data_IF_958031468658
#
_entry.id   IF_958031468658
#
_cell.length_a   1.000
_cell.length_b   1.000
_cell.length_c   1.000
_cell.angle_alpha   90.00
_cell.angle_beta   90.00
_cell.angle_gamma   90.00
#
_symmetry.space_group_name_H-M   'P 1'
#
loop_
_entity.id
_entity.type
_entity.pdbx_description
1 polymer ?
#
# COMPACT_ATOMS: atom_id res chain seq x y z
N UNK A 1 -17.28 13.11 -13.78
CA UNK A 1 -16.18 13.16 -14.45
C UNK A 1 -14.73 12.49 -14.11
N UNK A 2 -14.00 11.40 -14.53
CA UNK A 2 -13.18 10.91 -13.81
C UNK A 2 -11.62 11.57 -13.93
N UNK A 3 -11.75 12.74 -12.39
CA UNK A 3 -10.27 13.15 -11.89
C UNK A 3 -9.01 11.95 -12.21
N UNK A 4 -8.22 11.91 -13.33
CA UNK A 4 -6.96 11.61 -13.40
C UNK A 4 -5.81 11.75 -12.27
N UNK A 5 -6.13 13.08 -12.12
CA UNK A 5 -4.99 13.23 -10.50
C UNK A 5 -5.37 12.06 -9.76
N UNK A 6 -6.57 11.61 -9.23
CA UNK A 6 -6.85 10.80 -8.28
C UNK A 6 -6.16 9.40 -8.90
N UNK A 7 -6.37 8.87 -10.30
CA UNK A 7 -5.65 7.56 -10.83
C UNK A 7 -4.00 8.25 -10.70
N UNK A 8 -3.59 9.34 -11.19
CA UNK A 8 -2.29 9.41 -10.78
C UNK A 8 -1.55 9.64 -9.22
N UNK A 9 -2.54 10.11 -8.18
CA UNK A 9 -2.03 10.17 -6.95
C UNK A 9 -1.76 8.78 -6.72
N UNK A 10 -3.10 8.07 -6.54
CA UNK A 10 -3.38 6.51 -6.33
C UNK A 10 -2.34 5.89 -6.66
N UNK A 11 -1.59 5.57 -7.69
CA UNK A 11 -0.24 5.16 -8.52
C UNK A 11 1.20 5.85 -7.68
N UNK A 12 1.17 6.83 -7.68
CA UNK A 12 2.34 7.79 -7.51
C UNK A 12 3.14 6.97 -6.12
N UNK A 13 2.42 6.49 -5.41
CA UNK A 13 2.76 5.95 -3.88
C UNK A 13 3.17 4.52 -4.38
N UNK A 14 4.11 4.09 -3.76
CA UNK A 14 4.97 2.52 -4.16
C UNK A 14 3.89 1.46 -3.18
N UNK A 15 3.46 1.95 -1.87
CA UNK A 15 2.49 1.18 -1.17
C UNK A 15 0.97 1.17 -1.52
N UNK A 16 0.49 2.01 -2.17
CA UNK A 16 -1.02 2.27 -2.39
C UNK A 16 -0.87 1.28 -4.05
N UNK A 17 0.03 1.34 -4.79
CA UNK A 17 0.35 0.93 -6.20
C UNK A 17 0.33 -0.69 -5.97
N UNK A 18 1.47 -1.04 -4.71
CA UNK A 18 1.46 -2.90 -4.63
C UNK A 18 0.17 -3.24 -4.03
N UNK A 19 -0.60 -2.71 -3.36
CA UNK A 19 -2.07 -2.77 -2.69
C UNK A 19 -3.16 -2.63 -4.19
N UNK A 20 -2.97 -1.85 -4.57
CA UNK A 20 -3.89 -1.94 -5.82
C UNK A 20 -3.76 -3.06 -6.85
N UNK A 21 -2.15 -3.55 -6.93
CA UNK A 21 -1.86 -4.41 -7.97
C UNK A 21 -2.73 -5.86 -7.49
N UNK A 22 -2.17 -6.27 -5.86
CA UNK A 22 -2.36 -7.12 -5.43
C UNK A 22 -4.25 -7.31 -5.17
N UNK A 23 -4.96 -6.45 -5.35
CA UNK A 23 -6.23 -6.38 -5.38
C UNK A 23 -7.10 -6.66 -6.26
N UNK A 24 -6.60 -6.65 -8.01
CA UNK A 24 -6.18 -7.20 -9.07
C UNK A 24 -6.75 -8.56 -8.93
N UNK A 25 -6.32 -9.54 -8.60
CA UNK A 25 -6.44 -11.15 -7.64
C UNK A 25 -6.90 -11.14 -6.86
N UNK A 26 -7.17 -10.81 -5.44
CA UNK A 26 -7.97 -10.99 -5.06
C UNK A 26 -7.89 -9.68 -3.63
N UNK A 27 -9.11 -9.41 -2.42
CA UNK A 27 -9.39 -9.33 -1.81
C UNK A 27 -7.63 -9.50 -1.05
N UNK A 28 -7.09 -7.97 -0.38
CA UNK A 28 -6.31 -8.37 0.73
C UNK A 28 -6.32 -7.88 2.21
N UNK A 29 -5.93 -8.34 2.99
CA UNK A 29 -5.77 -8.50 4.64
C UNK A 29 -4.66 -7.12 4.94
N UNK A 30 -5.12 -6.04 5.58
CA UNK A 30 -4.20 -5.44 5.87
C UNK A 30 -3.35 -5.31 7.09
N UNK A 31 -2.18 -5.68 7.54
CA UNK A 31 -1.81 -5.70 9.20
C UNK A 31 -1.98 -4.44 10.06
N UNK A 32 -3.04 -4.96 10.44
CA UNK A 32 -3.14 -4.07 11.41
C UNK A 32 -1.73 -3.13 12.66
N UNK A 33 -1.76 -2.30 12.50
CA UNK A 33 -0.75 -1.81 13.92
C UNK A 33 -0.76 -2.20 14.91
N UNK A 34 0.28 -2.73 15.48
CA UNK A 34 0.37 -3.42 17.24
C UNK A 34 0.39 -2.40 17.56
N UNK A 35 -0.42 -2.90 19.09
CA UNK A 35 -0.76 -1.92 20.30
C UNK A 35 -0.60 -0.81 21.03
N UNK A 36 0.66 -0.74 20.53
CA UNK A 36 1.55 0.35 21.17
C UNK A 36 2.11 1.38 20.03
N UNK A 37 2.19 1.19 18.78
CA UNK A 37 1.88 1.83 17.94
C UNK A 37 0.73 2.72 17.56
N UNK A 38 -0.16 1.92 17.61
CA UNK A 38 -1.74 2.34 17.51
C UNK A 38 -1.76 3.56 18.46
N UNK A 39 -1.73 3.46 19.78
CA UNK A 39 -1.84 4.32 21.03
C UNK A 39 -0.76 5.55 20.55
N UNK A 40 0.35 5.40 19.53
CA UNK A 40 0.99 6.30 19.97
C UNK A 40 0.71 6.88 18.56
N UNK A 41 0.11 6.47 17.47
CA UNK A 41 -0.24 6.72 16.26
C UNK A 41 -1.59 8.04 16.95
N UNK A 42 -2.66 7.56 17.65
CA UNK A 42 -3.93 8.36 17.72
C UNK A 42 -3.32 9.04 18.80
N UNK A 43 -2.53 8.97 19.67
CA UNK A 43 -1.71 10.14 19.96
C UNK A 43 -0.58 11.12 19.37
N UNK A 44 0.04 10.98 18.81
CA UNK A 44 1.13 11.77 17.72
C UNK A 44 1.81 10.80 17.00
N UNK A 45 1.42 11.51 15.90
CA UNK A 45 2.51 10.57 14.50
C UNK A 45 4.17 11.01 14.79
N UNK A 46 4.35 12.08 14.86
CA UNK A 46 5.84 12.32 15.53
C UNK A 46 6.47 11.51 16.70
N UNK A 47 5.37 11.04 17.24
CA UNK A 47 6.51 10.44 18.44
C UNK A 47 6.15 8.85 18.00
N UNK A 48 5.30 8.73 16.82
CA UNK A 48 5.45 7.61 16.45
C UNK A 48 6.47 7.07 15.73
N UNK A 49 7.48 8.42 14.77
CA UNK A 49 8.03 8.25 13.97
C UNK A 49 9.84 8.03 14.74
N UNK A 50 9.55 9.07 15.86
CA UNK A 50 10.40 8.74 16.72
C UNK A 50 10.69 7.32 17.89
N UNK A 51 9.79 6.24 17.81
CA UNK A 51 9.87 5.18 18.59
C UNK A 51 10.17 4.37 17.43
N UNK A 52 9.66 4.13 16.77
CA UNK A 52 9.82 3.52 15.23
C UNK A 52 11.91 3.81 15.01
N UNK A 53 12.33 4.81 15.27
CA UNK A 53 13.59 4.63 15.14
C UNK A 53 14.37 4.25 16.04
N UNK A 54 13.80 3.53 17.49
CA UNK A 54 15.20 3.19 18.37
C UNK A 54 14.65 1.10 18.18
N UNK A 55 13.80 0.67 17.38
CA UNK A 55 13.87 -0.69 17.28
C UNK A 55 13.69 -1.14 16.14
N UNK A 56 14.62 -1.73 15.21
CA UNK A 56 14.79 -1.39 14.25
C UNK A 56 13.44 -2.49 12.72
N UNK A 57 13.28 -3.68 13.58
CA UNK A 57 12.71 -4.43 12.35
C UNK A 57 11.11 -4.63 13.20
N UNK A 58 10.38 -4.65 14.68
CA UNK A 58 9.22 -4.18 14.62
C UNK A 58 8.64 -2.95 14.23
N UNK A 59 9.65 -2.21 14.38
CA UNK A 59 9.44 -0.24 13.69
C UNK A 59 8.90 -0.89 12.69
N UNK A 60 10.15 -1.32 11.77
CA UNK A 60 9.20 -1.38 10.02
C UNK A 60 8.23 -2.20 9.80
N UNK A 61 7.75 -2.74 10.38
CA UNK A 61 6.21 -3.55 10.30
C UNK A 61 5.65 -2.32 11.07
N UNK A 62 5.47 -2.29 12.35
CA UNK A 62 4.32 -0.96 12.58
C UNK A 62 4.09 0.81 11.84
N UNK A 63 5.38 0.81 10.85
CA UNK A 63 5.32 1.84 10.21
C UNK A 63 4.88 2.05 8.85
N UNK A 64 4.99 0.53 8.07
CA UNK A 64 3.73 0.30 6.96
C UNK A 64 2.31 0.28 7.66
N UNK A 65 2.41 -0.92 8.51
CA UNK A 65 1.16 -0.74 9.00
C UNK A 65 0.19 0.87 9.56
N UNK A 66 0.98 1.39 10.14
CA UNK A 66 0.28 2.66 10.45
C UNK A 66 0.04 3.72 9.59
N UNK A 67 1.33 3.81 8.27
CA UNK A 67 1.20 4.25 6.99
C UNK A 67 -0.50 3.94 6.90
N UNK A 68 -0.50 2.58 6.32
CA UNK A 68 -1.21 1.95 5.30
C UNK A 68 -2.84 2.72 5.83
N UNK A 69 -3.34 2.46 7.30
CA UNK A 69 -4.20 2.78 7.75
C UNK A 69 -4.94 4.23 8.05
N UNK A 70 -3.76 5.27 8.27
CA UNK A 70 -3.43 6.75 8.27
C UNK A 70 -3.61 7.03 7.25
N UNK A 71 -2.60 6.78 5.97
CA UNK A 71 -2.38 7.80 5.13
C UNK A 71 -3.04 7.27 3.40
N UNK A 72 -2.86 6.02 3.70
CA UNK A 72 -2.63 5.62 2.30
C UNK A 72 -4.19 5.01 2.15
N UNK A 73 -5.16 4.57 2.77
CA UNK A 73 -6.00 3.58 3.17
C UNK A 73 -7.32 4.05 3.08
N UNK A 74 -7.22 5.68 3.41
CA UNK A 74 -8.41 6.57 3.88
C UNK A 74 -8.62 7.33 2.40
N UNK A 75 -7.47 7.62 1.89
CA UNK A 75 -7.37 8.32 0.36
C UNK A 75 -7.37 7.70 -0.67
N UNK A 76 -7.06 5.98 -0.98
CA UNK A 76 -7.85 5.44 -1.74
C UNK A 76 -9.62 4.91 -1.60
N UNK A 77 -9.98 4.95 -0.43
CA UNK A 77 -11.18 4.95 -0.23
C UNK A 77 -11.95 5.77 -0.77
N UNK A 78 -11.24 7.58 -0.33
CA UNK A 78 -12.18 8.53 -0.76
C UNK A 78 -12.03 8.93 -2.03
N UNK A 79 -11.18 8.54 -2.80
CA UNK A 79 -10.79 8.17 -4.41
C UNK A 79 -12.30 7.17 -5.10
N UNK A 80 -12.47 6.13 -4.02
CA UNK A 80 -13.28 4.93 -4.29
C UNK A 80 -13.09 3.97 -4.86
N UNK A 81 -11.57 4.18 -5.25
CA UNK A 81 -11.24 2.81 -5.28
C UNK A 81 -10.86 1.67 -4.87
N UNK A 82 -11.01 1.88 -3.98
CA UNK A 82 -11.06 0.61 -2.55
C UNK A 82 -12.65 0.60 -1.78
N UNK A 83 -12.55 -0.60 -1.55
CA UNK A 83 -13.83 -0.40 -0.01
C UNK A 83 -12.81 -1.18 0.85
N UNK A 84 -12.88 -0.68 1.91
CA UNK A 84 -12.27 -0.90 3.12
C UNK A 84 -13.00 -1.15 4.37
N UNK A 85 -12.82 -2.17 5.20
CA UNK A 85 -13.80 -3.12 6.05
C UNK A 85 -12.74 -2.45 7.56
N UNK A 86 -13.12 -1.87 8.06
CA UNK A 86 -12.37 -1.75 9.30
C UNK A 86 -12.18 -2.52 10.40
N UNK A 87 -13.64 -3.22 10.49
CA UNK A 87 -13.93 -4.10 11.35
C UNK A 87 -13.40 -5.40 11.37
N UNK A 88 -13.17 -5.67 9.82
CA UNK A 88 -12.26 -7.26 9.44
C UNK A 88 -10.96 -6.75 9.00
N UNK A 89 -10.63 -5.57 8.53
CA UNK A 89 -9.05 -5.20 8.44
C UNK A 89 -9.03 -5.63 7.13
N UNK A 90 -10.16 -5.93 6.01
CA UNK A 90 -10.43 -6.54 4.48
C UNK A 90 -10.35 -5.24 3.84
N UNK A 91 -9.61 -5.44 2.66
CA UNK A 91 -9.66 -4.31 1.80
C UNK A 91 -9.62 -4.88 0.35
N UNK A 92 -11.16 -4.77 -0.06
CA UNK A 92 -11.10 -4.96 -1.20
C UNK A 92 -11.69 -4.15 -2.60
N UNK A 93 -11.92 -4.49 -3.52
CA UNK A 93 -12.03 -3.36 -4.95
C UNK A 93 -13.38 -3.16 -4.55
N UNK A 94 -13.07 -1.14 -4.77
CA UNK A 94 -13.68 -0.22 -4.10
C UNK A 94 -14.98 -0.06 -5.74
N UNK A 95 -16.20 1.06 -5.94
CA UNK A 95 -16.91 1.01 -7.10
C UNK A 95 -16.17 1.40 -8.08
N UNK A 96 -15.17 2.62 -7.92
CA UNK A 96 -14.59 3.28 -9.13
C UNK A 96 -13.07 2.25 -9.18
N UNK A 97 -13.08 1.13 -9.02
CA UNK A 97 -11.87 0.26 -9.25
C UNK A 97 -11.49 -0.18 -10.54
N UNK A 98 -12.51 -0.47 -11.32
CA UNK A 98 -12.43 -0.64 -12.94
C UNK A 98 -12.11 0.72 -13.69
N UNK A 99 -12.26 2.18 -13.05
CA UNK A 99 -11.45 3.33 -13.87
C UNK A 99 -9.58 3.45 -13.60
N UNK A 100 -9.34 2.41 -12.22
CA UNK A 100 -7.87 2.18 -12.50
C UNK A 100 -7.59 0.96 -12.88
N UNK A 101 -8.31 0.15 -13.14
CA UNK A 101 -7.68 -1.34 -13.14
C UNK A 101 -7.16 -1.15 -14.78
N UNK A 102 -7.50 -0.86 -15.89
CA UNK A 102 -6.39 -0.50 -16.95
C UNK A 102 -4.81 -0.30 -16.72
N UNK A 103 -4.70 0.78 -15.76
CA UNK A 103 -3.59 1.17 -15.30
C UNK A 103 -2.85 -0.20 -14.90
N UNK A 104 -3.30 -0.48 -13.55
CA UNK A 104 -2.69 -1.43 -13.03
C UNK A 104 -2.79 -2.85 -13.53
N UNK A 105 -3.67 -3.57 -14.46
CA UNK A 105 -2.58 -4.52 -15.72
C UNK A 105 -1.00 -4.05 -15.94
N UNK A 106 -1.36 -3.06 -16.45
CA UNK A 106 -0.09 -2.38 -17.38
C UNK A 106 0.89 -2.36 -16.55
N UNK A 107 1.13 -2.34 -15.37
CA UNK A 107 1.79 -2.44 -13.85
C UNK A 107 2.33 -3.82 -13.61
N UNK A 108 0.72 -4.54 -13.33
CA UNK A 108 1.41 -6.06 -12.89
C UNK A 108 1.94 -6.81 -14.06
N UNK A 109 2.22 -6.60 -15.24
CA UNK A 109 2.81 -7.46 -16.42
C UNK A 109 4.16 -6.67 -16.38
N UNK A 110 4.40 -5.60 -16.11
CA UNK A 110 5.84 -4.90 -15.84
C UNK A 110 6.35 -5.73 -14.68
N UNK A 111 6.06 -5.38 -13.36
CA UNK A 111 6.41 -6.17 -12.44
C UNK A 111 6.93 -7.62 -12.47
N UNK A 112 6.27 -8.52 -13.00
CA UNK A 112 6.86 -9.89 -13.46
C UNK A 112 8.17 -9.97 -14.26
N UNK A 113 8.04 -8.67 -15.10
CA UNK A 113 9.30 -8.81 -15.61
C UNK A 113 10.18 -8.09 -15.13
N UNK A 114 9.96 -7.57 -13.78
CA UNK A 114 11.17 -6.95 -12.92
C UNK A 114 11.52 -8.38 -12.04
N UNK A 115 10.79 -8.86 -11.93
CA UNK A 115 11.51 -10.10 -10.57
C UNK A 115 11.90 -11.31 -11.57
N UNK A 116 12.35 -11.10 -12.80
CA UNK A 116 13.62 -11.92 -13.43
C UNK A 116 14.54 -11.72 -14.24
N UNK A 117 15.17 -10.47 -13.57
CA UNK A 117 16.54 -9.89 -13.64
C UNK A 117 16.78 -10.19 -11.76
N UNK A 118 17.61 -11.60 -12.21
CA UNK A 118 18.91 -12.54 -11.39
C UNK A 118 20.11 -11.78 -11.35
N UNK A 119 20.86 -11.98 -10.94
CA UNK A 119 22.09 -11.64 -11.24
C UNK A 119 22.73 -11.75 -12.37
N UNK A 120 22.84 -10.88 -12.85
CA UNK A 120 24.08 -11.22 -14.73
C UNK A 120 24.99 -11.57 -14.12
N UNK A 121 25.29 -12.51 -13.64
CA UNK A 121 26.69 -13.26 -13.74
C UNK A 121 27.34 -13.03 -15.29
N UNK A 122 28.17 -12.06 -15.10
CA UNK A 122 28.87 -11.57 -16.20
C UNK A 122 30.46 -12.59 -16.18
N UNK A 123 30.34 -13.86 -16.70
CA UNK A 123 31.25 -14.29 -17.12
C UNK A 123 32.05 -13.43 -18.12
N UNK A 124 33.11 -13.03 -17.29
CA UNK A 124 34.71 -12.13 -17.84
C UNK A 124 35.56 -13.56 -18.40
N UNK A 125 35.68 -13.57 -19.38
CA UNK A 125 36.67 -14.50 -19.77
C UNK A 125 38.24 -13.77 -20.16
#
# INVERSE_FOLDING_TARGET
MVNHDDVFDALAASHRRQLLVELLSSPQHVPEPSGISREVAEADENLLQRYLSSSRTIAKVDEYSVSMHHIHLPKLAEYGFIGWDLDHNLVAQGPRFDEIKPHLRLLAEHEDGRRTNGPVVTHRR
#
